data_IF_770559272705
#
_entry.id   IF_770559272705
#
_cell.length_a   1.000
_cell.length_b   1.000
_cell.length_c   1.000
_cell.angle_alpha   90.00
_cell.angle_beta   90.00
_cell.angle_gamma   90.00
#
_symmetry.space_group_name_H-M   'P 1'
#
loop_
_entity.id
_entity.type
_entity.pdbx_description
1 polymer ?
#
# COMPACT_ATOMS: atom_id res chain seq x y z
N UNK A 1 16.55 12.33 -16.72
CA UNK A 1 16.63 12.93 -15.59
C UNK A 1 15.64 13.61 -15.01
N UNK A 2 15.20 14.74 -16.10
CA UNK A 2 14.46 16.06 -15.62
C UNK A 2 13.19 15.66 -15.19
N UNK A 3 12.31 14.12 -16.05
CA UNK A 3 10.97 14.15 -15.56
C UNK A 3 11.09 13.33 -13.89
N UNK A 4 11.65 12.83 -13.71
CA UNK A 4 11.69 12.22 -12.31
C UNK A 4 12.03 13.16 -11.28
N UNK A 5 12.83 14.12 -11.52
CA UNK A 5 13.30 15.08 -10.58
C UNK A 5 11.42 16.19 -10.71
N UNK A 6 11.21 16.26 -12.20
CA UNK A 6 9.59 16.94 -11.77
C UNK A 6 8.42 16.57 -10.86
N UNK A 7 8.59 15.21 -10.75
CA UNK A 7 7.87 14.63 -10.09
C UNK A 7 7.91 14.62 -8.64
N UNK A 8 9.48 14.22 -8.40
CA UNK A 8 9.55 14.76 -6.69
C UNK A 8 8.77 15.92 -6.57
N UNK A 9 9.22 16.70 -7.34
CA UNK A 9 9.43 18.37 -7.27
C UNK A 9 7.80 18.43 -6.78
N UNK A 10 6.75 18.06 -7.67
CA UNK A 10 5.38 17.87 -7.70
C UNK A 10 5.29 17.44 -6.63
N UNK A 11 5.38 15.96 -6.16
CA UNK A 11 5.18 15.22 -4.78
C UNK A 11 5.71 16.25 -3.75
N UNK A 12 6.85 16.72 -3.39
CA UNK A 12 7.16 17.59 -2.97
C UNK A 12 6.54 18.50 -2.78
N UNK A 13 6.06 19.29 -3.33
CA UNK A 13 5.13 20.36 -3.26
C UNK A 13 3.63 20.38 -3.01
N UNK A 14 3.29 19.18 -3.80
CA UNK A 14 1.67 19.04 -3.62
C UNK A 14 1.94 18.08 -2.01
N UNK A 15 2.70 17.43 -1.09
CA UNK A 15 2.76 17.33 -0.20
C UNK A 15 2.87 18.35 0.91
N UNK A 16 3.88 19.70 0.29
CA UNK A 16 3.98 20.59 0.85
C UNK A 16 2.85 21.67 1.53
N UNK A 17 2.02 21.44 0.19
CA UNK A 17 0.60 22.08 0.25
C UNK A 17 -0.35 21.76 1.52
N UNK A 18 -0.18 20.12 1.38
CA UNK A 18 -1.03 19.50 1.94
C UNK A 18 -0.88 19.29 3.81
N UNK A 19 0.48 19.82 4.04
CA UNK A 19 0.83 20.16 5.35
C UNK A 19 0.48 21.50 5.67
N UNK A 20 0.31 22.27 4.74
CA UNK A 20 0.55 23.86 5.19
C UNK A 20 -0.80 24.15 5.16
N UNK A 21 -1.88 23.25 4.28
CA UNK A 21 -3.24 23.91 4.73
C UNK A 21 -4.22 23.80 5.56
N UNK A 22 -3.62 22.79 6.73
CA UNK A 22 -3.99 22.78 8.12
C UNK A 22 -3.74 23.47 8.75
N UNK A 23 -2.85 24.45 8.66
CA UNK A 23 -1.74 25.17 9.59
C UNK A 23 -2.54 26.89 9.62
N UNK A 24 -2.80 27.16 7.83
CA UNK A 24 -3.43 28.55 7.75
C UNK A 24 -5.34 28.13 8.46
N UNK A 25 -5.71 26.85 8.45
CA UNK A 25 -7.12 27.00 8.72
C UNK A 25 -7.10 27.06 9.99
N UNK A 26 -5.96 27.34 11.07
CA UNK A 26 -6.32 27.35 12.82
C UNK A 26 -6.19 29.10 13.22
N UNK A 27 -7.97 28.84 12.84
CA UNK A 27 -8.19 30.15 13.89
C UNK A 27 -9.15 29.41 15.36
N UNK A 28 -8.46 29.20 15.84
CA UNK A 28 -9.04 28.66 17.54
C UNK A 28 -10.61 29.98 17.65
N UNK A 29 -11.25 29.13 17.69
CA UNK A 29 -12.75 29.48 17.89
C UNK A 29 -12.57 29.21 19.45
N UNK A 30 -12.53 29.59 20.35
CA UNK A 30 -12.36 29.14 21.96
C UNK A 30 -13.47 29.48 22.60
N UNK A 31 -14.95 28.67 22.29
CA UNK A 31 -15.92 28.58 23.14
C UNK A 31 -15.93 28.54 24.59
N UNK A 32 -15.83 29.45 25.30
CA UNK A 32 -15.77 29.31 26.65
C UNK A 32 -17.09 28.40 27.45
N UNK A 33 -16.68 27.85 28.38
CA UNK A 33 -16.84 27.01 29.24
C UNK A 33 -17.65 27.77 30.08
N UNK A 34 -19.34 28.23 30.11
CA UNK A 34 -20.14 28.15 31.24
C UNK A 34 -20.07 26.90 32.42
N UNK A 35 -20.03 27.13 33.73
CA UNK A 35 -20.75 26.12 34.58
C UNK A 35 -22.19 26.55 34.83
N UNK A 36 -22.69 25.08 34.95
CA UNK A 36 -23.63 25.54 35.75
C UNK A 36 -24.42 23.68 36.04
N UNK A 37 -24.57 23.25 37.55
CA UNK A 37 -24.21 22.78 38.54
C UNK A 37 -25.12 21.74 39.01
N UNK A 38 -26.53 21.88 38.31
CA UNK A 38 -27.84 21.19 38.36
C UNK A 38 -28.30 19.91 37.52
N UNK A 39 -27.58 19.27 36.58
CA UNK A 39 -28.34 18.56 35.60
C UNK A 39 -27.52 16.60 35.85
N UNK A 40 -27.19 16.47 37.01
CA UNK A 40 -26.74 15.16 38.13
C UNK A 40 -27.90 14.06 37.66
N UNK A 41 -29.48 14.41 37.27
CA UNK A 41 -29.73 13.33 36.89
C UNK A 41 -30.68 12.88 35.50
N UNK A 42 -29.82 13.78 34.23
CA UNK A 42 -30.35 13.13 32.98
C UNK A 42 -29.47 12.09 32.49
N UNK A 43 -29.87 10.91 32.91
CA UNK A 43 -28.83 10.02 32.42
C UNK A 43 -28.66 9.20 31.22
N UNK A 44 -27.39 9.16 30.48
CA UNK A 44 -26.81 7.79 30.18
C UNK A 44 -27.62 6.78 28.85
N UNK A 45 -27.55 7.67 28.14
CA UNK A 45 -27.72 7.64 26.81
C UNK A 45 -26.93 8.59 25.98
N UNK A 46 -25.63 9.34 25.92
CA UNK A 46 -25.61 10.39 24.84
C UNK A 46 -25.45 9.56 24.11
N UNK A 47 -26.34 9.71 22.98
CA UNK A 47 -26.47 9.17 21.59
C UNK A 47 -25.60 10.34 21.16
N UNK A 48 -24.65 9.61 20.32
CA UNK A 48 -23.47 10.08 19.57
C UNK A 48 -24.27 11.24 18.33
N UNK A 49 -23.84 12.30 18.02
CA UNK A 49 -24.33 13.53 17.54
C UNK A 49 -24.21 12.80 16.36
N UNK A 50 -24.93 12.61 14.92
CA UNK A 50 -25.61 12.11 13.50
C UNK A 50 -23.92 12.72 12.88
N UNK A 51 -23.73 14.04 13.36
CA UNK A 51 -22.52 14.11 12.60
C UNK A 51 -21.30 13.46 12.85
N UNK A 52 -21.07 13.47 14.41
CA UNK A 52 -20.04 12.82 14.98
C UNK A 52 -19.85 11.07 14.42
N UNK A 53 -20.57 10.56 14.17
CA UNK A 53 -21.41 9.26 13.78
C UNK A 53 -20.65 9.12 12.20
N UNK A 54 -21.41 10.39 11.29
CA UNK A 54 -20.79 10.66 9.89
C UNK A 54 -19.37 10.47 10.02
N UNK A 55 -18.53 11.32 11.02
CA UNK A 55 -17.22 11.70 10.94
C UNK A 55 -16.12 10.24 11.11
N UNK A 56 -16.70 9.34 12.31
CA UNK A 56 -15.96 8.28 12.32
C UNK A 56 -16.32 7.22 11.84
N UNK A 57 -17.19 7.31 11.27
CA UNK A 57 -17.27 6.27 9.74
C UNK A 57 -16.86 7.16 8.50
N UNK A 58 -16.43 8.31 8.20
CA UNK A 58 -15.82 8.56 7.04
C UNK A 58 -14.38 8.43 7.14
N UNK A 59 -13.95 8.83 8.68
CA UNK A 59 -12.58 8.32 8.79
C UNK A 59 -12.06 6.77 8.87
N UNK A 60 -12.92 5.95 8.99
CA UNK A 60 -12.78 4.47 9.06
C UNK A 60 -12.98 3.98 7.49
N UNK A 61 -13.46 4.69 6.60
CA UNK A 61 -13.40 4.57 4.95
C UNK A 61 -11.92 5.03 4.40
N UNK A 62 -11.66 6.22 4.76
CA UNK A 62 -10.35 6.77 4.63
C UNK A 62 -9.53 6.29 4.49
N UNK A 63 -9.40 5.66 5.99
CA UNK A 63 -8.50 4.82 6.29
C UNK A 63 -8.22 3.28 5.85
N UNK A 64 -9.42 2.66 5.33
CA UNK A 64 -9.28 1.41 5.23
C UNK A 64 -8.89 1.42 3.05
N UNK A 65 -9.49 2.56 3.21
CA UNK A 65 -9.18 2.66 1.34
C UNK A 65 -7.72 2.79 1.52
N UNK A 66 -6.80 3.67 2.25
CA UNK A 66 -5.52 3.96 2.33
C UNK A 66 -4.71 2.72 2.67
N UNK A 67 -4.98 2.76 3.79
CA UNK A 67 -3.49 1.49 4.50
C UNK A 67 -4.26 -0.09 4.58
N UNK A 68 -5.32 -0.24 4.09
CA UNK A 68 -6.00 -1.75 4.02
C UNK A 68 -6.00 -1.89 2.31
N UNK A 69 -6.05 -1.33 1.36
CA UNK A 69 -6.43 -1.41 0.23
C UNK A 69 -4.78 -0.63 -0.65
N UNK A 70 -4.74 0.53 -1.06
CA UNK A 70 -4.33 1.43 -2.12
C UNK A 70 -2.61 1.01 -1.63
N UNK A 71 -2.69 0.93 -0.36
CA UNK A 71 -0.81 1.00 0.20
C UNK A 71 -0.22 -0.46 -0.52
N UNK A 72 -1.33 -1.55 0.10
CA UNK A 72 -1.05 -2.97 -0.06
C UNK A 72 -0.52 -3.08 -1.75
N UNK A 73 -1.89 -2.28 -2.48
CA UNK A 73 -2.02 -2.86 -3.97
C UNK A 73 -0.53 -2.07 -4.49
N UNK A 74 -0.34 -1.16 -4.21
CA UNK A 74 1.06 -0.43 -4.77
C UNK A 74 2.27 -1.13 -3.92
N UNK A 75 2.53 -1.98 -3.25
CA UNK A 75 3.57 -2.39 -3.11
C UNK A 75 3.57 -3.99 -3.90
N UNK A 76 1.98 -4.42 -4.45
CA UNK A 76 1.87 -5.85 -5.28
C UNK A 76 2.38 -5.49 -6.42
N UNK A 77 2.01 -4.23 -7.06
CA UNK A 77 2.29 -3.52 -8.54
C UNK A 77 3.69 -3.26 -8.73
N UNK A 78 4.63 -2.54 -7.36
CA UNK A 78 5.73 -2.65 -7.91
C UNK A 78 6.91 -3.86 -7.96
N UNK A 79 5.82 -4.92 -7.41
CA UNK A 79 6.83 -6.23 -7.77
C UNK A 79 6.06 -7.48 -8.62
N UNK A 80 5.29 -7.06 -9.25
CA UNK A 80 5.01 -7.39 -10.66
C UNK A 80 6.83 -7.89 -11.82
N UNK A 81 6.46 -9.49 -11.90
CA UNK A 81 8.13 -9.39 -12.75
C UNK A 81 8.19 -9.11 -13.96
N UNK A 82 9.04 -8.27 -14.03
CA UNK A 82 9.09 -7.92 -15.22
C UNK A 82 10.37 -8.58 -16.28
N UNK A 83 9.74 -9.55 -16.92
CA UNK A 83 10.11 -10.61 -17.81
C UNK A 83 10.80 -9.76 -19.19
N UNK A 84 10.85 -9.02 -19.86
CA UNK A 84 11.26 -8.51 -20.67
C UNK A 84 11.81 -7.28 -19.96
N UNK A 85 13.29 -6.94 -20.39
CA UNK A 85 13.79 -6.47 -19.80
C UNK A 85 14.08 -5.03 -20.66
N UNK A 86 12.57 -4.67 -21.18
CA UNK A 86 12.10 -3.36 -21.52
C UNK A 86 11.89 -2.63 -20.50
N UNK A 87 13.03 -1.30 -20.56
CA UNK A 87 12.68 -0.26 -19.43
C UNK A 87 11.54 0.63 -19.20
N UNK A 88 10.62 0.65 -20.42
CA UNK A 88 9.60 1.12 -20.35
C UNK A 88 8.15 0.68 -19.35
N UNK A 89 8.05 -0.51 -19.35
CA UNK A 89 7.82 -1.92 -18.48
C UNK A 89 8.32 -1.55 -16.77
N UNK A 90 9.49 -1.31 -16.29
CA UNK A 90 10.18 -1.01 -15.25
C UNK A 90 9.70 0.65 -14.96
N UNK A 91 9.29 1.10 -15.69
CA UNK A 91 8.62 2.99 -15.35
C UNK A 91 7.40 2.99 -14.80
N UNK A 92 6.48 2.39 -15.86
CA UNK A 92 5.52 2.38 -15.99
C UNK A 92 4.92 1.64 -14.83
N UNK A 93 5.54 -0.03 -14.14
CA UNK A 93 5.21 0.16 -12.94
C UNK A 93 5.76 0.91 -11.31
N UNK A 94 7.02 1.59 -11.61
CA UNK A 94 7.19 2.35 -10.48
C UNK A 94 6.53 3.82 -10.06
N UNK A 95 5.98 4.37 -12.13
CA UNK A 95 5.08 4.96 -12.01
C UNK A 95 3.62 5.09 -10.87
N UNK A 96 3.11 3.86 -11.22
CA UNK A 96 1.52 3.19 -10.92
C UNK A 96 2.00 3.07 -9.38
N UNK A 97 3.02 2.62 -8.92
CA UNK A 97 3.38 2.44 -7.65
C UNK A 97 3.39 3.95 -6.92
N UNK A 98 4.12 5.05 -7.31
CA UNK A 98 4.31 6.10 -6.88
C UNK A 98 3.32 6.27 -6.69
N UNK A 99 2.29 6.95 -7.46
CA UNK A 99 0.70 7.26 -7.78
C UNK A 99 -0.15 6.68 -6.24
N UNK A 100 -0.14 5.35 -6.77
CA UNK A 100 -1.23 4.66 -5.51
C UNK A 100 -0.29 4.97 -4.33
N UNK A 101 0.44 5.11 -4.10
CA UNK A 101 1.29 5.21 -2.18
C UNK A 101 0.98 6.69 -1.96
N UNK A 102 1.27 7.75 -3.12
CA UNK A 102 0.60 9.14 -3.53
C UNK A 102 -0.65 9.51 -2.31
N UNK A 103 -1.72 8.49 -3.38
CA UNK A 103 -3.29 8.52 -3.21
C UNK A 103 -3.32 8.16 -1.56
N UNK A 104 -3.07 7.27 -1.40
CA UNK A 104 -2.69 6.40 0.34
C UNK A 104 -2.25 7.44 1.02
N UNK A 105 -1.23 8.40 1.22
CA UNK A 105 -0.68 9.30 1.74
C UNK A 105 -1.68 10.41 2.30
N UNK A 106 -2.51 10.81 1.12
CA UNK A 106 -3.35 12.11 1.30
C UNK A 106 -4.52 11.67 1.88
N UNK A 107 -5.25 10.57 1.46
CA UNK A 107 -5.77 10.24 2.26
C UNK A 107 -6.45 9.53 4.09
N UNK A 108 -4.66 9.04 4.08
CA UNK A 108 -4.38 8.57 5.03
C UNK A 108 -4.33 9.95 6.41
N UNK A 109 -3.52 11.19 5.57
CA UNK A 109 -3.42 12.63 5.85
C UNK A 109 -5.09 13.03 5.97
N UNK A 110 -5.56 12.62 5.08
CA UNK A 110 -7.24 13.70 5.54
C UNK A 110 -8.10 12.98 6.69
N UNK A 111 -7.33 11.21 6.68
CA UNK A 111 -8.18 10.78 8.04
C UNK A 111 -7.75 11.31 9.11
N UNK A 112 -6.22 11.56 9.17
CA UNK A 112 -5.47 12.05 10.26
C UNK A 112 -6.05 13.47 10.89
N UNK A 113 -5.96 13.93 9.89
CA UNK A 113 -6.87 15.59 10.36
C UNK A 113 -7.59 15.69 10.52
N UNK A 114 -8.69 14.66 10.54
CA UNK A 114 -10.22 14.23 10.75
C UNK A 114 -9.74 14.23 12.28
N UNK A 115 -9.13 12.87 12.42
CA UNK A 115 -9.46 12.47 13.72
C UNK A 115 -8.71 13.31 14.82
N UNK A 116 -7.64 14.31 14.10
CA UNK A 116 -7.01 15.05 15.24
C UNK A 116 -8.09 16.28 15.58
N UNK A 117 -9.11 16.65 14.30
CA UNK A 117 -9.92 18.05 14.67
C UNK A 117 -11.42 17.27 15.74
N UNK A 118 -11.95 16.39 15.39
CA UNK A 118 -13.21 16.21 15.25
C UNK A 118 -13.01 15.23 16.43
N UNK A 119 -12.03 14.52 16.73
CA UNK A 119 -12.35 13.33 17.91
C UNK A 119 -11.71 13.40 19.06
N UNK A 120 -12.13 12.85 20.13
CA UNK A 120 -11.38 12.94 21.76
C UNK A 120 -9.79 12.26 21.15
N UNK A 121 -9.12 12.95 21.27
CA UNK A 121 -7.63 12.12 21.05
C UNK A 121 -6.84 11.99 22.47
N UNK A 122 -7.52 11.44 23.65
CA UNK A 122 -7.02 11.09 24.60
C UNK A 122 -5.99 10.13 24.87
N UNK A 123 -5.97 9.17 23.46
CA UNK A 123 -4.61 8.28 23.16
C UNK A 123 -5.09 6.64 24.45
N UNK A 124 -6.09 6.55 24.90
CA UNK A 124 -6.35 6.02 26.01
C UNK A 124 -6.71 4.18 25.02
N UNK A 125 -6.83 4.04 23.59
CA UNK A 125 -6.79 3.09 23.16
C UNK A 125 -6.08 2.50 22.10
N UNK A 126 -5.36 1.50 21.98
CA UNK A 126 -4.25 0.98 21.19
C UNK A 126 -4.47 0.92 19.90
N UNK A 127 -4.96 1.62 18.92
CA UNK A 127 -5.97 2.16 17.58
C UNK A 127 -5.47 3.89 17.42
N UNK A 128 -5.81 4.77 18.98
CA UNK A 128 -4.62 5.63 18.65
C UNK A 128 -3.60 5.97 18.63
N UNK A 129 -2.91 5.42 19.71
CA UNK A 129 -1.81 4.69 19.90
C UNK A 129 -0.88 4.56 18.60
N UNK A 130 -1.39 3.40 17.86
CA UNK A 130 -0.65 3.01 16.84
C UNK A 130 -0.87 4.05 15.67
N UNK A 131 -2.21 4.45 15.62
CA UNK A 131 -2.22 5.35 14.31
C UNK A 131 -1.47 6.72 14.14
N UNK A 132 -1.43 7.05 15.48
CA UNK A 132 -0.16 8.24 15.45
C UNK A 132 0.79 8.19 14.85
N UNK A 133 1.55 6.65 15.71
CA UNK A 133 2.94 6.53 15.43
C UNK A 133 3.04 5.61 13.69
N UNK A 134 1.71 4.94 13.57
CA UNK A 134 2.32 4.66 12.28
C UNK A 134 1.71 6.29 11.32
N UNK A 135 1.33 7.22 11.54
CA UNK A 135 1.49 8.56 10.35
C UNK A 135 2.58 9.06 10.43
N UNK A 136 3.30 9.06 11.70
CA UNK A 136 4.82 9.24 11.54
C UNK A 136 5.41 8.59 10.73
N UNK A 137 5.94 7.24 10.49
CA UNK A 137 6.37 6.10 9.67
C UNK A 137 5.88 6.28 8.31
N UNK A 138 4.84 6.66 7.95
CA UNK A 138 3.96 6.90 6.52
C UNK A 138 5.10 8.07 6.34
N UNK A 139 5.27 9.11 6.80
CA UNK A 139 5.81 9.92 6.34
C UNK A 139 7.52 9.88 6.00
N UNK A 140 7.87 8.59 7.09
CA UNK A 140 9.25 8.42 7.16
C UNK A 140 9.65 7.84 5.52
N UNK A 141 8.36 7.08 5.42
CA UNK A 141 8.74 6.37 4.00
C UNK A 141 8.65 6.90 2.64
N UNK A 142 7.82 7.92 2.95
CA UNK A 142 7.21 8.89 2.06
C UNK A 142 9.30 9.24 1.78
N UNK A 143 9.58 10.35 2.85
CA UNK A 143 10.81 10.81 2.63
C UNK A 143 12.18 9.80 2.00
N UNK A 144 11.86 8.77 2.51
CA UNK A 144 12.63 7.45 1.69
C UNK A 144 12.69 7.16 0.25
N UNK A 145 11.20 7.50 0.00
CA UNK A 145 11.06 7.55 -1.31
C UNK A 145 11.66 8.80 -2.45
N UNK A 146 11.75 10.27 -1.80
CA UNK A 146 12.01 11.14 -2.24
C UNK A 146 13.50 10.94 -2.70
N UNK A 147 13.96 10.62 -1.06
CA UNK A 147 15.37 10.74 -1.05
C UNK A 147 16.01 9.50 -1.74
N UNK A 148 16.12 8.55 -2.90
CA UNK A 148 15.79 7.77 -3.47
C UNK A 148 17.37 7.73 -4.35
N UNK A 149 18.39 7.69 -3.80
CA UNK A 149 19.51 7.40 -4.39
C UNK A 149 20.06 6.74 -5.54
N UNK A 150 20.92 7.72 -6.89
CA UNK A 150 21.33 7.27 -7.97
C UNK A 150 21.70 5.98 -7.76
N UNK A 151 21.88 4.82 -8.78
CA UNK A 151 22.61 3.59 -9.16
C UNK A 151 24.09 3.51 -8.23
N UNK A 152 24.38 2.50 -7.48
CA UNK A 152 25.38 2.38 -6.83
C UNK A 152 25.32 1.86 -5.75
N UNK A 153 26.62 1.61 -4.92
CA UNK A 153 26.43 1.24 -3.69
C UNK A 153 25.50 1.32 -2.43
N UNK A 154 24.82 2.83 -2.36
CA UNK A 154 23.85 3.17 -1.51
C UNK A 154 22.58 2.92 -1.71
N UNK A 155 22.28 2.13 -3.03
CA UNK A 155 21.21 2.09 -3.71
C UNK A 155 20.79 0.58 -3.18
N UNK A 156 21.59 -0.36 -2.78
CA UNK A 156 21.13 -1.80 -2.19
C UNK A 156 20.86 -1.38 -0.70
N UNK A 157 21.22 -0.46 0.28
CA UNK A 157 20.88 -0.41 1.48
C UNK A 157 19.65 0.70 1.13
N UNK A 158 19.92 1.57 0.82
CA UNK A 158 18.19 2.04 0.50
C UNK A 158 16.48 1.33 -0.04
N UNK A 159 17.42 0.74 -0.49
CA UNK A 159 16.20 -0.32 -0.90
C UNK A 159 15.76 -1.48 -0.22
N UNK A 160 17.04 -1.94 0.62
CA UNK A 160 16.60 -3.02 1.66
C UNK A 160 15.97 -1.94 2.73
N UNK A 161 16.26 -0.66 3.04
CA UNK A 161 15.46 0.02 4.19
C UNK A 161 14.50 0.80 3.69
N UNK A 162 14.22 1.09 2.60
CA UNK A 162 12.78 1.28 2.07
C UNK A 162 11.55 0.18 1.94
N UNK A 163 12.49 -0.98 1.38
CA UNK A 163 11.28 -2.17 1.19
C UNK A 163 10.95 -2.91 2.87
N UNK A 164 11.94 -2.99 3.43
CA UNK A 164 11.24 -3.28 5.26
C UNK A 164 10.54 -2.27 5.80
N UNK A 165 11.05 -1.12 5.78
CA UNK A 165 10.26 0.05 6.28
C UNK A 165 8.62 -0.15 5.57
N UNK A 166 8.67 -0.13 4.47
CA UNK A 166 7.12 -0.24 3.53
C UNK A 166 5.83 -1.23 3.87
N UNK A 167 6.41 -2.09 4.00
CA UNK A 167 6.31 -3.57 4.82
C UNK A 167 5.73 -3.81 5.70
N UNK A 168 6.64 -2.92 7.01
CA UNK A 168 5.92 -2.85 8.06
C UNK A 168 5.12 -1.73 8.38
N UNK A 169 5.00 -0.19 7.52
CA UNK A 169 3.92 0.24 7.56
C UNK A 169 2.71 -0.34 6.99
N UNK A 170 2.65 -0.87 5.66
CA UNK A 170 1.34 -1.71 5.38
C UNK A 170 1.00 -2.86 6.58
N UNK A 171 1.91 -3.75 6.80
CA UNK A 171 1.48 -4.66 8.20
C UNK A 171 0.66 -3.34 9.21
N UNK A 172 1.19 -2.63 9.80
CA UNK A 172 1.08 -1.83 10.62
C UNK A 172 -0.43 -1.33 10.40
N UNK A 173 -0.92 -0.75 9.22
CA UNK A 173 -1.66 -0.28 8.62
C UNK A 173 -2.73 -0.99 8.53
N UNK A 174 -2.73 -2.19 7.73
CA UNK A 174 -3.79 -3.58 7.98
C UNK A 174 -4.03 -3.79 9.53
N UNK A 175 -3.16 -3.67 10.52
CA UNK A 175 -3.54 -4.04 11.79
C UNK A 175 -4.03 -3.06 12.63
N UNK A 176 -3.78 -1.88 12.45
CA UNK A 176 -4.80 -0.49 12.61
C UNK A 176 -6.38 -0.49 11.99
N UNK A 177 -6.25 -0.67 11.12
CA UNK A 177 -7.76 -1.30 10.29
C UNK A 177 -8.33 -2.02 11.10
N UNK A 178 -8.07 -3.05 11.74
CA UNK A 178 -8.76 -3.83 12.34
C UNK A 178 -9.21 -3.55 14.00
N UNK A 179 -8.22 -3.02 14.46
CA UNK A 179 -7.63 -2.24 15.78
C UNK A 179 -9.30 -1.12 15.73
N UNK A 180 -9.24 -0.52 14.64
CA UNK A 180 -9.92 0.59 14.13
C UNK A 180 -11.51 0.14 14.48
N UNK A 181 -12.12 -1.26 13.79
CA UNK A 181 -12.77 -2.03 13.67
C UNK A 181 -13.91 -2.32 15.10
N UNK A 182 -12.29 -2.83 16.00
CA UNK A 182 -13.11 -3.06 17.45
C UNK A 182 -13.27 -1.53 18.08
N UNK A 183 -13.06 -0.45 17.92
CA UNK A 183 -12.69 0.95 18.65
C UNK A 183 -14.20 1.30 18.11
N UNK A 184 -14.28 0.94 16.86
CA UNK A 184 -15.37 1.48 15.99
C UNK A 184 -17.03 0.82 16.80
N UNK A 185 -17.07 -0.51 17.24
CA UNK A 185 -18.22 -0.87 18.00
C UNK A 185 -18.33 -0.53 19.05
N UNK A 186 -16.94 -0.55 19.68
CA UNK A 186 -17.34 0.26 21.47
C UNK A 186 -17.73 1.10 21.00
N UNK A 187 -17.46 2.05 20.29
CA UNK A 187 -17.73 3.87 20.41
C UNK A 187 -19.11 3.84 19.95
N UNK A 188 -19.51 2.97 18.84
CA UNK A 188 -20.85 3.31 18.15
C UNK A 188 -21.76 1.86 18.42
N UNK A 189 -21.83 1.13 18.89
CA UNK A 189 -22.28 -0.26 19.57
C UNK A 189 -22.64 -0.86 18.48
N UNK A 190 -22.29 -0.38 16.74
CA UNK A 190 -23.26 -1.06 15.81
C UNK A 190 -22.00 -2.37 15.42
N UNK A 191 -22.85 -3.17 14.84
CA UNK A 191 -21.82 -4.65 14.43
C UNK A 191 -20.94 -4.27 13.40
N UNK A 192 -19.71 -5.15 13.31
CA UNK A 192 -18.70 -4.70 12.90
C UNK A 192 -18.32 -5.35 12.37
N UNK A 193 -19.24 -7.02 12.09
CA UNK A 193 -18.97 -8.79 11.82
C UNK A 193 -18.62 -8.60 10.48
N UNK A 194 -19.59 -8.16 9.89
CA UNK A 194 -19.28 -7.96 7.84
C UNK A 194 -18.21 -7.73 7.40
N UNK A 195 -18.11 -6.19 8.18
CA UNK A 195 -16.70 -5.42 7.66
C UNK A 195 -15.34 -6.22 7.88
N UNK A 196 -15.29 -7.30 9.09
CA UNK A 196 -14.24 -7.45 9.10
C UNK A 196 -14.39 -8.78 8.74
N UNK A 197 -15.20 -9.42 7.85
CA UNK A 197 -15.51 -10.74 7.04
C UNK A 197 -14.96 -10.26 5.91
N UNK A 198 -15.40 -8.85 5.48
CA UNK A 198 -15.14 -8.19 3.77
C UNK A 198 -13.74 -7.99 4.25
N UNK A 199 -13.22 -7.31 5.03
CA UNK A 199 -11.33 -6.81 5.36
C UNK A 199 -10.36 -7.89 5.08
N UNK A 200 -11.15 -8.93 6.09
CA UNK A 200 -10.52 -10.28 5.72
C UNK A 200 -10.21 -11.24 4.73
N UNK A 201 -11.41 -11.40 3.92
CA UNK A 201 -11.22 -11.48 2.82
C UNK A 201 -10.48 -10.50 1.58
N UNK A 202 -10.42 -9.46 1.73
CA UNK A 202 -9.91 -8.75 0.93
C UNK A 202 -8.34 -8.57 1.21
N UNK A 203 -7.71 -8.85 2.30
CA UNK A 203 -6.14 -9.06 2.57
C UNK A 203 -5.82 -10.75 2.11
N UNK A 204 -6.62 -11.65 2.37
CA UNK A 204 -6.54 -12.97 1.93
C UNK A 204 -6.35 -13.13 0.73
N UNK A 205 -7.10 -11.76 -0.42
CA UNK A 205 -6.85 -11.93 -1.80
C UNK A 205 -5.64 -11.32 -1.98
N UNK A 206 -5.53 -10.38 -1.39
CA UNK A 206 -3.66 -9.59 -1.49
C UNK A 206 -2.95 -10.52 -1.01
N UNK A 207 -2.35 -11.26 0.13
CA UNK A 207 -1.62 -12.07 0.55
C UNK A 207 -1.53 -12.82 -0.86
N UNK A 208 -2.81 -13.77 -1.34
CA UNK A 208 -2.56 -14.79 -2.26
C UNK A 208 -1.84 -14.47 -3.68
N UNK A 209 -2.09 -12.67 -3.83
CA UNK A 209 -1.68 -12.46 -4.79
C UNK A 209 -0.29 -11.93 -4.61
N UNK A 210 -0.04 -11.75 -3.25
CA UNK A 210 1.44 -11.33 -2.91
C UNK A 210 2.04 -12.84 -3.55
N UNK A 211 1.55 -14.24 -2.73
CA UNK A 211 2.91 -15.51 -2.74
C UNK A 211 2.23 -15.97 -4.26
N UNK A 212 1.70 -15.50 -4.74
CA UNK A 212 1.49 -16.18 -6.33
C UNK A 212 2.08 -15.53 -7.19
N UNK A 213 2.66 -14.36 -6.93
CA UNK A 213 3.67 -13.39 -7.79
C UNK A 213 4.68 -14.35 -7.96
N UNK A 214 5.59 -14.70 -6.77
CA UNK A 214 6.39 -15.35 -6.87
C UNK A 214 6.46 -16.77 -7.53
N UNK A 215 5.80 -17.35 -7.39
CA UNK A 215 5.51 -18.69 -7.83
C UNK A 215 5.05 -18.61 -9.42
N UNK A 216 4.47 -17.81 -10.06
CA UNK A 216 3.87 -17.22 -11.25
C UNK A 216 5.25 -17.04 -12.30
N UNK A 217 6.42 -16.63 -10.95
CA UNK A 217 7.83 -16.74 -12.29
C UNK A 217 8.16 -17.68 -12.81
N UNK A 218 8.43 -18.64 -11.25
CA UNK A 218 8.61 -20.37 -11.73
C UNK A 218 8.32 -20.73 -12.48
N UNK A 219 6.91 -21.00 -12.50
CA UNK A 219 6.06 -21.79 -13.74
C UNK A 219 6.21 -21.21 -15.12
N UNK A 220 6.13 -20.03 -14.88
CA UNK A 220 6.85 -19.18 -16.21
C UNK A 220 7.96 -19.59 -16.96
N UNK A 221 8.87 -19.53 -15.88
CA UNK A 221 10.49 -20.15 -16.32
C UNK A 221 10.46 -21.73 -16.85
N UNK A 222 9.96 -22.46 -16.61
CA UNK A 222 9.84 -23.82 -16.17
C UNK A 222 9.02 -24.10 -17.84
N UNK A 223 8.24 -23.31 -18.44
CA UNK A 223 7.36 -23.28 -19.37
C UNK A 223 8.77 -23.08 -20.40
N UNK A 224 9.33 -22.03 -20.48
CA UNK A 224 10.04 -21.89 -21.45
C UNK A 224 11.20 -22.75 -21.29
N UNK A 225 11.67 -23.71 -20.08
CA UNK A 225 13.25 -24.38 -20.14
C UNK A 225 12.16 -25.74 -21.11
N UNK A 226 11.44 -26.24 -20.83
CA UNK A 226 10.01 -27.51 -21.45
C UNK A 226 10.22 -27.25 -22.81
N UNK A 227 9.44 -26.00 -23.28
CA UNK A 227 9.83 -25.83 -24.58
C UNK A 227 11.23 -25.58 -25.69
N UNK A 228 12.00 -25.36 -24.75
CA UNK A 228 13.55 -25.55 -25.69
C UNK A 228 13.74 -26.41 -25.90
N UNK A 229 13.62 -27.77 -24.52
CA UNK A 229 14.06 -28.77 -24.38
C UNK A 229 13.03 -29.70 -26.38
N UNK A 230 12.03 -29.49 -26.19
CA UNK A 230 11.24 -30.34 -27.16
C UNK A 230 11.79 -30.08 -28.40
N UNK A 231 11.98 -28.33 -28.76
CA UNK A 231 12.59 -27.83 -30.19
C UNK A 231 13.90 -28.65 -30.42
N UNK A 232 15.29 -28.90 -29.14
CA UNK A 232 16.03 -28.98 -29.35
C UNK A 232 15.74 -30.66 -29.89
N UNK A 233 15.16 -31.37 -29.05
CA UNK A 233 14.88 -33.14 -29.68
C UNK A 233 14.25 -33.05 -30.76
N UNK A 234 12.98 -32.30 -31.78
CA UNK A 234 12.64 -32.27 -32.65
C UNK A 234 13.70 -31.94 -33.93
N UNK A 235 14.86 -30.55 -33.29
CA UNK A 235 16.08 -30.99 -34.83
C UNK A 235 16.87 -31.59 -34.18
N UNK A 236 17.34 -32.54 -33.22
CA UNK A 236 18.09 -33.48 -33.33
C UNK A 236 17.54 -35.05 -34.36
N UNK A 237 16.01 -35.02 -34.47
CA UNK A 237 15.03 -36.43 -34.94
C UNK A 237 15.08 -35.91 -36.49
N UNK A 238 15.17 -34.49 -36.55
CA UNK A 238 14.89 -34.31 -38.08
C UNK A 238 15.86 -33.75 -39.09
N UNK A 239 17.75 -34.26 -38.45
CA UNK A 239 18.72 -34.49 -39.18
C UNK A 239 18.58 -36.03 -39.55
N UNK A 240 18.92 -35.75 -40.88
CA UNK A 240 18.98 -37.01 -42.09
C UNK A 240 20.41 -37.52 -41.32
N UNK A 241 20.23 -39.11 -40.48
CA UNK A 241 21.84 -39.81 -40.61
C UNK A 241 22.57 -39.87 -41.95
N UNK A 242 23.50 -38.47 -42.29
CA UNK A 242 24.75 -38.20 -42.86
C UNK A 242 25.46 -39.73 -43.69
N UNK A 243 25.61 -40.62 -42.33
CA UNK A 243 26.03 -41.72 -42.74
C UNK A 243 25.51 -42.87 -43.75
N UNK A 244 23.95 -42.54 -44.09
CA UNK A 244 23.49 -43.28 -44.73
C UNK A 244 23.72 -42.96 -46.21
N UNK A 245 24.02 -41.88 -46.71
CA UNK A 245 24.52 -41.91 -47.65
C UNK A 245 25.75 -42.12 -48.53
N UNK A 246 26.42 -42.00 -48.16
CA UNK A 246 28.37 -42.56 -48.39
C UNK A 246 28.34 -43.54 -49.12
N UNK A 247 27.21 -44.66 -48.74
CA UNK A 247 27.58 -45.86 -49.24
C UNK A 247 27.05 -46.55 -50.08
N UNK A 248 26.31 -45.76 -50.96
CA UNK A 248 25.80 -46.19 -52.61
C UNK A 248 26.20 -45.44 -54.26
N UNK A 249 27.46 -44.47 -53.52
CA UNK A 249 28.22 -44.12 -54.89
C UNK A 249 29.74 -44.74 -54.69
N UNK A 250 29.71 -46.23 -55.64
CA UNK A 250 30.82 -47.10 -55.87
C UNK A 250 30.52 -48.39 -55.91
N UNK A 251 29.91 -48.88 -57.53
CA UNK A 251 30.57 -50.13 -57.85
C UNK A 251 29.91 -49.76 -59.20
N UNK A 252 30.81 -50.27 -60.26
CA UNK A 252 31.26 -50.25 -61.68
C UNK A 252 30.44 -51.47 -62.18
#
# INVERSE_FOLDING_TARGET
MGVQQNLISLVFNASLVFITFPLVSSSIEHHSRTKDDNHIKLMVYVKMSPRLQFEITLHGFLLWASMGFLMPVGILAIRLPNRDENPRRHRIVFYVHAILQMIAVLLATGGAIMSIKNFNNLFNNSHQRLGVALYGIIWLQVLLGIFRPQRGTKRSVWFFAHWILGTTVSFLGVLNVYLGLVAYHQKTSKGTKIWNILFTLQICVIVFFYLFQEKWVYIQNQGVALANEMMTTSCQESRPNENEKALKGDTC
#
